data_IF_241462330772
#
_entry.id   IF_241462330772
#
_cell.length_a   1.000
_cell.length_b   1.000
_cell.length_c   1.000
_cell.angle_alpha   90.00
_cell.angle_beta   90.00
_cell.angle_gamma   90.00
#
_symmetry.space_group_name_H-M   'P 1'
#
loop_
_entity.id
_entity.type
_entity.pdbx_description
1 polymer ?
#
# COMPACT_ATOMS: atom_id res chain seq x y z
N UNK A 1 6.22 27.52 -1.09
CA UNK A 1 7.36 26.13 -2.03
C UNK A 1 5.89 25.07 -2.60
N UNK A 2 6.84 24.72 -3.65
CA UNK A 2 5.84 23.90 -4.82
C UNK A 2 5.49 22.90 -3.86
N UNK A 3 4.40 22.25 -4.03
CA UNK A 3 3.62 20.78 -3.85
C UNK A 3 4.93 19.76 -3.95
N UNK A 4 5.02 18.94 -2.83
CA UNK A 4 5.99 17.66 -3.12
C UNK A 4 4.66 16.49 -4.63
N UNK A 5 6.14 16.49 -5.97
CA UNK A 5 4.99 15.48 -6.78
C UNK A 5 4.04 14.83 -5.97
N UNK A 6 4.52 13.58 -5.08
CA UNK A 6 3.66 12.46 -4.09
C UNK A 6 2.83 13.61 -4.09
N UNK A 7 2.33 14.86 -4.12
CA UNK A 7 0.39 15.30 -3.87
C UNK A 7 0.03 15.16 -4.83
N UNK A 8 0.16 14.99 -6.47
CA UNK A 8 -0.32 14.93 -7.54
C UNK A 8 -0.79 13.52 -7.18
N UNK A 9 0.39 12.31 -7.00
CA UNK A 9 -0.75 11.05 -7.39
C UNK A 9 -1.22 10.77 -6.23
N UNK A 10 -1.29 11.76 -4.88
CA UNK A 10 -2.04 11.04 -4.09
C UNK A 10 -3.23 10.36 -3.79
N UNK A 11 -4.37 11.17 -4.40
CA UNK A 11 -5.60 10.74 -4.72
C UNK A 11 -5.42 9.09 -4.60
N UNK A 12 -4.68 8.17 -5.59
CA UNK A 12 -4.71 7.07 -5.62
C UNK A 12 -3.98 6.14 -4.60
N UNK A 13 -3.32 6.50 -4.12
CA UNK A 13 -2.63 5.62 -2.57
C UNK A 13 -2.95 6.15 -1.73
N UNK A 14 -3.98 7.07 -1.26
CA UNK A 14 -4.84 7.65 -0.37
C UNK A 14 -6.12 7.12 -0.44
N UNK A 15 -6.38 7.12 -1.66
CA UNK A 15 -8.11 7.02 -2.10
C UNK A 15 -7.80 4.97 -1.56
N UNK A 16 -6.83 4.65 -1.89
CA UNK A 16 -6.70 2.86 -1.88
C UNK A 16 -6.70 2.66 -0.17
N UNK A 17 -5.92 3.68 0.16
CA UNK A 17 -5.96 3.74 2.16
C UNK A 17 -7.13 3.81 2.77
N UNK A 18 -7.65 4.83 2.81
CA UNK A 18 -9.15 5.61 3.03
C UNK A 18 -10.28 4.55 2.68
N UNK A 19 -10.27 3.85 1.33
CA UNK A 19 -11.09 2.75 1.18
C UNK A 19 -10.72 1.28 1.65
N UNK A 20 -9.94 0.65 2.31
CA UNK A 20 -9.50 -0.62 3.19
C UNK A 20 -9.95 -0.41 3.64
N UNK A 21 -10.16 -2.01 4.00
CA UNK A 21 -11.12 -2.88 4.91
C UNK A 21 -10.26 -2.66 6.18
N UNK A 22 -9.05 -2.58 6.51
CA UNK A 22 -8.39 -2.14 7.56
C UNK A 22 -9.07 -0.87 8.45
N UNK A 23 -8.93 0.13 7.76
CA UNK A 23 -8.69 1.38 8.18
C UNK A 23 -10.91 1.73 8.46
N UNK A 24 -11.19 1.16 7.18
CA UNK A 24 -12.55 1.08 7.33
C UNK A 24 -13.27 0.38 8.86
N UNK A 25 -12.50 -0.89 9.25
CA UNK A 25 -12.62 -1.10 10.40
C UNK A 25 -12.92 -0.49 11.74
N UNK A 26 -11.66 0.76 11.02
CA UNK A 26 -11.03 1.07 12.51
C UNK A 26 -12.01 2.79 12.97
N UNK A 27 -12.45 3.69 11.39
CA UNK A 27 -13.20 4.21 11.68
C UNK A 27 -14.53 4.13 11.99
N UNK A 28 -14.90 3.26 11.40
CA UNK A 28 -16.50 2.47 11.99
C UNK A 28 -16.30 2.32 13.08
N UNK A 29 -15.52 2.07 14.23
CA UNK A 29 -15.65 1.57 15.58
C UNK A 29 -15.40 2.88 16.05
N UNK A 30 -14.74 3.77 15.45
CA UNK A 30 -14.17 5.06 16.35
C UNK A 30 -15.36 6.32 16.10
N UNK A 31 -15.62 6.22 14.85
CA UNK A 31 -17.08 7.30 14.55
C UNK A 31 -18.21 6.53 14.99
N UNK A 32 -18.48 5.63 14.63
CA UNK A 32 -20.26 5.07 14.45
C UNK A 32 -20.05 4.07 15.55
N UNK A 33 -19.55 3.55 16.43
CA UNK A 33 -19.76 2.22 17.54
C UNK A 33 -20.20 0.68 16.25
N UNK A 34 -19.65 0.87 15.36
CA UNK A 34 -20.16 -0.58 14.97
C UNK A 34 -19.04 -1.53 14.69
N UNK A 35 -19.63 -2.31 15.08
CA UNK A 35 -19.28 -2.71 16.84
C UNK A 35 -17.73 -2.65 17.62
N UNK A 36 -17.98 -1.71 18.64
CA UNK A 36 -16.67 -1.49 18.79
C UNK A 36 -15.37 -2.37 19.57
N UNK A 37 -16.47 -3.63 19.68
CA UNK A 37 -15.51 -5.11 19.88
C UNK A 37 -16.97 -6.08 20.09
N UNK A 38 -16.13 -7.54 19.90
CA UNK A 38 -17.16 -8.48 19.68
C UNK A 38 -18.37 -8.19 20.18
N UNK A 39 -17.61 -8.31 22.10
CA UNK A 39 -18.84 -8.35 22.86
C UNK A 39 -19.24 -6.78 23.18
N UNK A 40 -19.66 -5.97 22.75
CA UNK A 40 -19.97 -4.59 22.58
C UNK A 40 -20.82 -4.28 21.69
N UNK A 41 -22.80 -4.02 21.91
CA UNK A 41 -23.45 -3.94 21.15
C UNK A 41 -23.21 -2.69 20.41
N UNK A 42 -23.74 -2.20 18.75
CA UNK A 42 -23.68 -1.18 18.36
C UNK A 42 -24.75 -0.17 18.63
N UNK A 43 -25.10 1.26 18.82
CA UNK A 43 -25.85 1.72 19.14
C UNK A 43 -27.37 1.71 17.74
N UNK A 44 -27.20 1.02 16.83
CA UNK A 44 -27.82 1.06 15.82
C UNK A 44 -28.82 -0.13 15.99
N UNK A 45 -30.31 0.14 15.70
CA UNK A 45 -31.07 -1.51 15.30
C UNK A 45 -31.16 -1.66 14.41
N UNK A 46 -31.05 -1.58 13.20
CA UNK A 46 -30.84 -2.12 11.73
C UNK A 46 -29.08 -1.88 11.12
N UNK A 47 -28.93 -3.19 10.41
CA UNK A 47 -28.22 -3.50 9.75
C UNK A 47 -28.16 -2.87 8.18
N UNK A 48 -27.40 -1.84 7.65
CA UNK A 48 -27.72 -0.43 6.21
C UNK A 48 -27.02 -1.26 5.58
N UNK A 49 -25.82 -1.96 6.13
CA UNK A 49 -24.03 -2.52 5.24
C UNK A 49 -23.63 -0.78 4.40
N UNK A 50 -23.02 -1.04 3.73
CA UNK A 50 -22.02 0.33 2.65
C UNK A 50 -23.25 0.72 1.26
N UNK A 51 -24.50 -0.01 1.62
CA UNK A 51 -25.52 0.67 0.57
C UNK A 51 -25.71 1.96 -0.43
N UNK A 52 -25.57 3.10 0.88
CA UNK A 52 -25.99 4.53 0.97
C UNK A 52 -25.18 4.98 0.95
N UNK A 53 -25.45 6.65 0.60
CA UNK A 53 -23.86 7.76 0.75
C UNK A 53 -23.89 7.53 1.88
N UNK A 54 -22.76 7.91 2.68
CA UNK A 54 -21.15 8.00 1.81
C UNK A 54 -21.03 6.63 1.68
N UNK A 55 -21.24 5.81 2.55
CA UNK A 55 -20.40 4.71 2.87
C UNK A 55 -19.81 3.73 1.28
N UNK A 56 -21.27 3.91 0.65
CA UNK A 56 -20.94 3.40 -0.85
C UNK A 56 -19.69 3.65 -1.44
N UNK A 57 -19.12 4.84 -1.23
CA UNK A 57 -18.00 4.92 -1.76
C UNK A 57 -16.24 3.82 -1.77
N UNK A 58 -16.84 3.43 -0.38
CA UNK A 58 -15.80 2.48 0.50
C UNK A 58 -16.02 0.68 -0.54
N UNK A 59 -16.95 0.68 -1.31
CA UNK A 59 -17.09 -0.28 -2.34
C UNK A 59 -15.76 -0.11 -3.60
N UNK A 60 -15.35 1.40 -3.88
CA UNK A 60 -14.13 1.67 -5.15
C UNK A 60 -12.81 1.31 -4.44
N UNK A 61 -12.63 0.76 -3.18
CA UNK A 61 -11.29 0.11 -2.74
C UNK A 61 -10.91 -0.83 -4.00
N UNK A 62 -12.09 -1.37 -4.68
CA UNK A 62 -11.93 -3.04 -5.70
C UNK A 62 -11.19 -1.95 -6.73
N UNK A 63 -11.16 -0.38 -7.00
CA UNK A 63 -10.59 0.01 -8.02
C UNK A 63 -9.05 -0.06 -7.76
N UNK A 64 -9.22 0.86 -6.52
CA UNK A 64 -7.94 1.19 -6.51
C UNK A 64 -6.91 -0.23 -5.96
N UNK A 65 -7.06 -1.32 -6.12
CA UNK A 65 -6.59 -2.30 -5.78
C UNK A 65 -5.32 -1.85 -7.69
N UNK A 66 -6.40 -1.67 -8.23
CA UNK A 66 -5.65 -1.89 -9.69
C UNK A 66 -4.38 -0.91 -10.00
N UNK A 67 -4.90 0.07 -9.88
CA UNK A 67 -4.25 1.46 -9.58
C UNK A 67 -3.07 1.17 -8.40
N UNK A 68 -2.79 0.97 -7.32
CA UNK A 68 -2.18 0.30 -6.35
C UNK A 68 -0.73 -0.85 -7.21
N UNK A 69 -1.33 -1.87 -7.68
CA UNK A 69 -0.73 -3.10 -8.54
C UNK A 69 -0.13 -2.38 -9.53
N UNK A 70 -0.03 -1.66 -10.30
CA UNK A 70 0.41 -0.48 -11.34
C UNK A 70 1.24 0.27 -10.65
N UNK A 71 1.06 0.83 -9.61
CA UNK A 71 2.24 1.95 -9.28
C UNK A 71 3.22 0.56 -8.49
N UNK A 72 3.29 0.05 -7.63
CA UNK A 72 3.90 -1.07 -7.01
C UNK A 72 4.66 -1.75 -8.45
N UNK A 73 4.38 -1.64 -9.64
CA UNK A 73 5.11 -1.98 -10.51
C UNK A 73 6.09 -1.11 -11.43
N UNK A 74 5.64 0.05 -11.70
CA UNK A 74 6.05 1.55 -11.75
C UNK A 74 7.62 1.60 -10.44
N UNK A 75 7.18 1.61 -9.29
CA UNK A 75 7.99 1.93 -7.79
C UNK A 75 9.36 0.66 -8.13
N UNK A 76 8.67 -0.72 -8.51
CA UNK A 76 9.85 -1.23 -8.77
C UNK A 76 10.83 -0.92 -9.63
N UNK A 77 10.89 -0.61 -11.19
CA UNK A 77 11.65 -0.21 -11.90
C UNK A 77 12.10 0.78 -11.42
N UNK A 78 11.77 2.34 -10.40
CA UNK A 78 12.51 3.06 -9.69
C UNK A 78 13.55 2.86 -8.66
N UNK A 79 13.12 1.80 -7.95
CA UNK A 79 13.69 0.66 -7.06
C UNK A 79 15.25 0.71 -7.90
N UNK A 80 14.65 -0.05 -8.74
CA UNK A 80 16.22 -0.87 -10.01
C UNK A 80 16.42 0.41 -10.01
N UNK A 81 15.96 1.31 -10.87
CA UNK A 81 17.07 2.81 -12.02
C UNK A 81 17.90 3.28 -10.54
N UNK A 82 17.31 3.24 -9.14
CA UNK A 82 18.18 3.76 -8.12
C UNK A 82 19.50 2.94 -7.76
N UNK A 83 19.76 2.05 -8.50
CA UNK A 83 20.93 0.90 -8.02
C UNK A 83 21.60 1.58 -9.30
N UNK A 84 21.11 2.51 -10.70
CA UNK A 84 22.36 2.96 -11.12
C UNK A 84 22.79 4.18 -11.30
N UNK A 85 24.09 4.42 -11.14
CA UNK A 85 24.64 5.98 -10.94
C UNK A 85 25.25 6.41 -12.36
N UNK A 86 25.37 7.42 -12.82
CA UNK A 86 26.02 8.26 -14.09
C UNK A 86 27.18 8.63 -13.26
N UNK A 87 28.04 8.40 -14.16
CA UNK A 87 29.42 9.07 -13.65
C UNK A 87 29.91 10.61 -14.48
N UNK A 88 30.60 11.35 -14.30
CA UNK A 88 30.85 12.41 -14.75
C UNK A 88 31.08 12.75 -16.39
N UNK A 89 31.43 11.08 -16.62
CA UNK A 89 31.83 10.84 -18.26
C UNK A 89 30.08 10.18 -19.38
N UNK A 90 29.74 10.60 -18.16
CA UNK A 90 28.07 10.38 -18.56
C UNK A 90 27.85 8.42 -18.67
N UNK A 91 29.25 7.82 -18.21
CA UNK A 91 28.98 6.04 -17.90
C UNK A 91 28.23 5.64 -16.65
N UNK A 92 27.18 4.30 -16.88
CA UNK A 92 26.05 4.41 -16.33
C UNK A 92 27.27 2.75 -15.28
N UNK A 93 26.93 2.79 -14.07
CA UNK A 93 27.57 1.93 -13.54
C UNK A 93 26.82 1.24 -12.07
N UNK A 94 26.70 0.15 -11.97
CA UNK A 94 25.45 -0.45 -10.23
C UNK A 94 26.45 0.11 -9.55
N UNK A 95 25.75 0.68 -8.55
CA UNK A 95 26.31 1.11 -7.69
C UNK A 95 24.88 0.95 -6.50
N UNK A 96 25.54 1.02 -5.04
CA UNK A 96 24.22 0.90 -4.10
C UNK A 96 25.03 2.42 -3.42
N UNK A 97 24.00 3.57 -3.17
CA UNK A 97 23.31 3.99 -1.76
C UNK A 97 22.49 3.91 -1.06
N UNK A 98 22.46 4.87 0.47
CA UNK A 98 21.25 5.15 0.99
C UNK A 98 19.82 5.42 0.88
N UNK A 99 20.18 6.15 -0.57
CA UNK A 99 18.96 6.48 -1.19
C UNK A 99 18.23 5.46 -1.79
N UNK A 100 19.15 4.33 -2.49
CA UNK A 100 18.54 3.20 -3.23
C UNK A 100 17.89 2.14 -2.28
N UNK A 101 18.51 1.61 -1.05
CA UNK A 101 18.37 1.26 0.00
C UNK A 101 16.93 1.66 0.60
N UNK A 102 16.74 2.62 0.55
CA UNK A 102 15.26 3.31 1.07
C UNK A 102 14.47 3.53 0.40
N UNK A 103 14.59 3.62 -1.09
CA UNK A 103 13.74 3.19 -2.19
C UNK A 103 13.44 1.89 -2.22
N UNK A 104 13.86 1.06 -1.95
CA UNK A 104 14.39 -0.48 -2.44
C UNK A 104 13.35 -0.86 -0.82
N UNK A 105 13.23 -0.34 0.45
CA UNK A 105 13.17 -0.55 1.31
C UNK A 105 11.20 -0.51 1.07
N UNK A 106 11.03 1.27 0.65
CA UNK A 106 10.09 1.66 0.82
C UNK A 106 9.12 0.70 -0.18
N UNK A 107 9.60 0.48 -1.56
CA UNK A 107 9.12 -0.19 -2.59
C UNK A 107 8.09 -1.62 -2.12
N UNK A 108 9.48 -2.16 -1.05
CA UNK A 108 8.91 -3.78 -0.96
C UNK A 108 7.90 -3.46 0.30
N UNK A 109 7.90 -2.74 1.03
CA UNK A 109 6.52 -2.42 2.56
C UNK A 109 5.57 -2.02 1.55
N UNK A 110 5.58 -0.80 0.84
CA UNK A 110 3.80 -0.77 -0.21
C UNK A 110 3.82 -2.10 -1.08
N UNK A 111 4.30 -2.97 -1.50
CA UNK A 111 3.97 -4.27 -2.26
C UNK A 111 3.68 -4.75 -1.36
N UNK A 112 3.92 -5.31 -0.04
CA UNK A 112 3.54 -6.02 1.36
C UNK A 112 1.76 -5.53 1.33
N UNK A 113 2.08 -4.18 1.82
CA UNK A 113 0.60 -3.51 1.81
C UNK A 113 -0.20 -4.31 0.85
N UNK A 114 0.46 -3.83 -0.76
CA UNK A 114 -0.92 -4.08 -1.69
C UNK A 114 -1.26 -5.62 -1.39
N UNK A 115 0.00 -6.49 -1.76
CA UNK A 115 -0.03 -8.04 -2.04
C UNK A 115 -1.15 -8.57 -0.39
N UNK A 116 -1.15 -8.60 0.26
CA UNK A 116 -1.58 -8.63 1.61
C UNK A 116 -3.25 -7.57 1.82
N UNK A 117 -3.49 -7.34 0.74
CA UNK A 117 -4.95 -6.40 0.96
C UNK A 117 -5.72 -7.54 0.87
N UNK A 118 -7.35 -7.48 1.54
CA UNK A 118 -8.30 -8.24 1.56
C UNK A 118 -8.85 -8.34 0.27
N UNK A 119 -9.04 -7.03 -0.89
CA UNK A 119 -9.27 -7.10 -1.57
C UNK A 119 -8.65 -8.16 -2.62
N UNK A 120 -7.37 -8.17 -2.54
CA UNK A 120 -6.21 -9.16 -3.57
C UNK A 120 -7.01 -10.31 -3.01
N UNK A 121 -7.40 -10.72 -2.18
CA UNK A 121 -7.55 -12.32 -1.40
C UNK A 121 -8.43 -12.59 -1.82
N UNK A 122 -10.08 -11.62 -2.13
CA UNK A 122 -11.41 -11.72 -2.99
C UNK A 122 -10.77 -12.10 -4.62
N UNK A 123 -10.09 -11.37 -4.91
CA UNK A 123 -9.94 -11.32 -6.48
C UNK A 123 -9.18 -12.95 -7.06
N UNK A 124 -8.04 -13.19 -6.26
CA UNK A 124 -7.92 -14.44 -6.14
C UNK A 124 -8.68 -15.92 -5.91
N UNK A 125 -9.61 -15.64 -4.62
CA UNK A 125 -10.67 -16.35 -4.65
C UNK A 125 -11.55 -16.49 -5.52
N UNK A 126 -11.78 -15.65 -6.67
CA UNK A 126 -12.28 -15.42 -8.12
C UNK A 126 -13.99 -16.05 -8.10
N UNK A 127 -14.73 -15.00 -7.10
CA UNK A 127 -15.82 -15.28 -6.76
C UNK A 127 -16.35 -16.93 -6.79
N UNK A 128 -15.76 -17.86 -6.19
CA UNK A 128 -16.26 -19.25 -5.65
C UNK A 128 -16.59 -19.40 -4.45
N UNK A 129 -17.77 -20.25 -3.61
CA UNK A 129 -18.02 -20.39 -2.60
C UNK A 129 -16.99 -21.83 -1.71
N UNK A 130 -16.10 -22.06 -2.95
CA UNK A 130 -15.45 -23.64 -2.81
C UNK A 130 -13.90 -23.18 -3.55
N UNK A 131 -12.53 -23.49 -2.91
CA UNK A 131 -11.46 -23.59 -3.66
C UNK A 131 -10.86 -24.92 -4.28
N UNK A 132 -11.71 -26.27 -3.86
CA UNK A 132 -11.12 -27.45 -3.61
C UNK A 132 -11.20 -27.87 -5.12
N UNK A 133 -10.07 -28.74 -5.19
CA UNK A 133 -10.00 -29.09 -7.47
C UNK A 133 -9.26 -27.74 -7.87
N UNK A 134 -8.87 -26.73 -7.06
CA UNK A 134 -8.17 -25.81 -8.24
C UNK A 134 -6.77 -25.60 -7.07
N UNK A 135 -5.52 -26.47 -6.98
CA UNK A 135 -4.36 -26.23 -6.42
C UNK A 135 -3.51 -25.39 -6.04
N UNK A 136 -3.55 -24.54 -7.57
CA UNK A 136 -2.31 -22.98 -7.61
C UNK A 136 -3.52 -22.12 -7.06
N UNK A 137 -5.04 -22.00 -7.25
CA UNK A 137 -5.60 -21.14 -6.49
C UNK A 137 -5.85 -21.16 -5.33
N UNK A 138 -5.77 -22.06 -4.53
CA UNK A 138 -5.71 -22.72 -2.99
C UNK A 138 -4.02 -22.13 -2.26
N UNK A 139 -3.26 -22.41 -3.59
CA UNK A 139 -1.56 -22.09 -2.78
C UNK A 139 -1.98 -20.32 -2.90
N UNK A 140 -2.21 -19.70 -3.92
CA UNK A 140 -2.02 -18.02 -4.07
C UNK A 140 -2.90 -17.80 -2.80
N UNK A 141 -4.28 -17.90 -2.70
CA UNK A 141 -5.42 -17.88 -1.80
C UNK A 141 -4.84 -17.90 -0.06
N UNK A 142 -4.11 -19.00 0.23
CA UNK A 142 -3.50 -19.06 1.41
C UNK A 142 -2.44 -18.75 1.62
N UNK A 143 -1.29 -17.68 0.72
CA UNK A 143 -0.45 -17.26 1.07
C UNK A 143 -0.87 -15.33 1.30
N UNK A 144 -1.52 -15.08 0.64
CA UNK A 144 -2.78 -13.61 0.59
C UNK A 144 -2.75 -13.87 1.80
N UNK A 145 -3.84 -15.06 2.14
CA UNK A 145 -4.91 -14.67 3.44
C UNK A 145 -3.38 -15.01 4.98
N UNK A 146 -2.11 -15.14 4.80
CA UNK A 146 -1.11 -15.49 5.53
C UNK A 146 -0.48 -14.31 5.81
N UNK A 147 -0.58 -13.30 4.53
CA UNK A 147 -0.18 -12.36 4.50
C UNK A 147 -0.82 -11.24 4.79
N UNK A 148 -2.55 -11.20 5.00
CA UNK A 148 -3.15 -10.71 5.24
C UNK A 148 -3.59 -10.01 6.92
N UNK A 149 -3.15 -11.43 7.39
CA UNK A 149 -2.84 -11.44 8.97
C UNK A 149 -2.15 -10.11 9.76
N UNK A 150 -1.46 -9.96 8.50
CA UNK A 150 -0.46 -8.47 8.94
C UNK A 150 -0.81 -7.34 8.39
N UNK A 151 -1.74 -7.50 7.63
CA UNK A 151 -2.08 -6.01 6.90
C UNK A 151 -1.69 -4.85 7.57
N UNK A 152 -2.40 -5.34 8.83
CA UNK A 152 -2.26 -3.49 9.45
C UNK A 152 -0.82 -3.46 10.11
N UNK A 153 0.28 -3.87 9.97
CA UNK A 153 1.51 -4.09 10.24
C UNK A 153 1.90 -3.75 8.93
N UNK A 154 1.67 -3.84 7.82
CA UNK A 154 2.41 -3.57 6.64
C UNK A 154 1.81 -1.93 5.98
N UNK A 155 0.49 -2.00 6.72
CA UNK A 155 -0.17 -0.09 6.60
C UNK A 155 0.38 1.27 6.99
N UNK A 156 0.86 0.55 8.32
CA UNK A 156 1.81 1.46 9.20
C UNK A 156 3.07 1.32 8.66
N UNK A 157 3.58 0.45 8.71
CA UNK A 157 5.45 0.61 8.19
C UNK A 157 5.34 0.90 6.86
N UNK A 158 4.12 0.62 6.03
CA UNK A 158 4.50 1.65 4.48
C UNK A 158 3.98 3.00 4.55
N UNK A 159 3.20 3.27 5.52
CA UNK A 159 2.81 4.77 5.42
C UNK A 159 4.40 5.50 6.38
N UNK A 160 4.80 5.03 6.99
CA UNK A 160 5.97 5.95 7.62
C UNK A 160 7.57 6.04 6.72
N UNK A 161 7.83 4.50 5.98
CA UNK A 161 8.65 4.53 4.99
C UNK A 161 7.99 5.26 3.67
N UNK A 162 7.08 5.42 3.02
CA UNK A 162 6.89 6.42 2.06
C UNK A 162 6.72 7.58 2.45
N UNK A 163 6.34 8.09 3.62
CA UNK A 163 6.85 9.54 4.25
C UNK A 163 8.26 9.70 4.48
N UNK A 164 9.01 8.83 4.53
CA UNK A 164 10.36 9.17 5.00
C UNK A 164 10.94 9.26 3.88
N UNK A 165 10.75 8.46 2.76
CA UNK A 165 11.06 8.45 1.50
C UNK A 165 11.37 9.40 0.39
N UNK A 166 10.00 10.21 0.59
CA UNK A 166 9.58 11.68 0.02
C UNK A 166 10.62 12.34 0.64
N UNK A 167 10.51 12.75 2.20
CA UNK A 167 11.14 13.90 2.76
C UNK A 167 12.82 13.56 2.25
N UNK A 168 13.09 12.56 2.06
CA UNK A 168 14.41 11.89 2.27
C UNK A 168 15.05 12.08 0.32
N UNK A 169 14.58 11.66 -0.43
CA UNK A 169 14.55 12.59 -1.96
C UNK A 169 14.34 14.09 -1.81
N UNK A 170 13.87 14.55 -1.11
CA UNK A 170 13.22 15.43 -1.67
C UNK A 170 14.67 16.73 -0.89
N UNK A 171 15.02 16.61 0.64
CA UNK A 171 16.52 16.94 1.38
C UNK A 171 17.21 16.69 0.08
N UNK A 172 17.68 15.37 -0.25
CA UNK A 172 18.79 14.86 -1.03
C UNK A 172 18.59 15.99 -2.54
N UNK A 173 17.31 16.30 -3.03
CA UNK A 173 17.23 17.25 -4.56
C UNK A 173 17.68 18.69 -4.15
N UNK A 174 17.22 19.10 -2.64
CA UNK A 174 17.69 20.72 -1.78
C UNK A 174 18.75 20.67 -2.15
N UNK A 175 19.95 19.74 -1.91
CA UNK A 175 21.09 19.62 -1.58
C UNK A 175 21.42 19.78 0.07
N UNK A 176 20.41 19.64 1.02
CA UNK A 176 20.55 19.61 2.14
C UNK A 176 21.05 18.08 2.88
N UNK A 177 20.80 17.46 2.18
CA UNK A 177 21.05 16.17 2.47
C UNK A 177 22.29 15.12 1.15
N UNK A 178 23.48 14.90 1.93
CA UNK A 178 24.07 14.01 0.61
C UNK A 178 23.71 12.44 0.23
N UNK A 179 23.34 12.23 -0.76
CA UNK A 179 23.48 11.15 -0.66
C UNK A 179 24.40 9.84 -0.63
N UNK A 180 24.21 9.30 0.64
CA UNK A 180 26.04 8.56 1.16
C UNK A 180 25.32 7.29 0.19
N UNK A 181 27.13 7.16 -0.77
CA UNK A 181 27.07 6.18 -1.81
C UNK A 181 28.02 5.08 -0.71
N UNK A 182 27.47 3.62 -0.48
CA UNK A 182 28.09 2.52 0.02
C UNK A 182 29.05 1.61 -0.97
N UNK A 183 28.67 1.69 -2.55
CA UNK A 183 29.37 0.58 -3.68
C UNK A 183 29.00 1.69 -4.95
#
# INVERSE_FOLDING_TARGET
>A
LPFSAALLILWAPGGFRVTCYYYRGAYYKAFWADPPGCTVGEPRTRYLGERSFPLVLQNVHRYFLYFGVLFILILIGDAIRAFWFTDASGATHFGIGLGSLILTVNTVLLACYTFSCHSLRHLIGGRRDEIAGAPMRSACYSCVSSLNRRHQLFAWLSLFAVAFADVYVRLCSMGVWTDVRLL
#
